data_IF_227130751067
#
_entry.id   IF_227130751067
#
_cell.length_a   1.000
_cell.length_b   1.000
_cell.length_c   1.000
_cell.angle_alpha   90.00
_cell.angle_beta   90.00
_cell.angle_gamma   90.00
#
_symmetry.space_group_name_H-M   'P 1'
#
loop_
_entity.id
_entity.type
_entity.pdbx_description
1 polymer ?
#
# COMPACT_ATOMS: atom_id res chain seq x y z
N UNK A 1 -10.06 -7.45 -3.68
CA UNK A 1 -8.49 -8.01 -3.87
C UNK A 1 -7.61 -7.72 -3.00
N UNK A 2 -6.56 -8.75 -2.63
CA UNK A 2 -5.61 -8.74 -1.88
C UNK A 2 -4.06 -8.60 -2.17
N UNK A 3 -3.64 -7.17 -1.82
CA UNK A 3 -2.15 -6.73 -1.58
C UNK A 3 -0.97 -7.27 -1.04
N UNK A 4 -0.14 -7.98 -1.40
CA UNK A 4 1.14 -9.02 -1.25
C UNK A 4 2.12 -8.00 -1.32
N UNK A 5 3.23 -8.01 -0.03
CA UNK A 5 4.49 -7.45 -0.57
C UNK A 5 5.23 -8.75 -0.61
N UNK A 6 6.13 -7.52 -1.71
CA UNK A 6 7.14 -8.64 -2.45
C UNK A 6 8.36 -9.02 -1.99
N UNK A 7 9.65 -9.14 -2.86
CA UNK A 7 10.37 -9.65 -1.74
C UNK A 7 11.46 -8.21 -2.12
N UNK A 8 10.94 -7.20 -2.54
CA UNK A 8 11.79 -6.26 -2.86
C UNK A 8 10.52 -4.56 -1.52
N UNK A 9 10.36 -5.28 -1.09
CA UNK A 9 9.23 -4.43 0.17
C UNK A 9 11.03 -4.10 1.38
N UNK A 10 10.54 -3.17 2.05
CA UNK A 10 11.59 -2.51 2.59
C UNK A 10 12.00 -2.98 3.80
N UNK A 11 11.08 -3.72 3.95
CA UNK A 11 10.65 -4.62 5.72
C UNK A 11 11.63 -6.17 5.22
N UNK A 12 11.65 -6.51 3.84
CA UNK A 12 12.08 -7.53 3.36
C UNK A 12 11.39 -8.88 4.26
N UNK A 13 9.98 -9.06 3.87
CA UNK A 13 9.57 -9.84 4.38
C UNK A 13 9.87 -11.58 3.90
N UNK A 14 10.11 -12.64 4.71
CA UNK A 14 10.44 -14.07 3.76
C UNK A 14 9.51 -14.59 3.36
N UNK A 15 7.87 -14.11 3.47
CA UNK A 15 7.15 -14.64 2.39
C UNK A 15 5.79 -13.83 1.70
N UNK A 16 5.34 -13.45 0.93
CA UNK A 16 4.84 -12.47 0.60
C UNK A 16 3.40 -12.48 1.56
N UNK A 17 2.96 -11.43 2.43
CA UNK A 17 2.03 -11.35 3.08
C UNK A 17 0.77 -10.57 2.87
N UNK A 18 -0.23 -10.60 2.42
CA UNK A 18 -1.47 -9.83 2.17
C UNK A 18 -1.89 -8.69 3.78
N UNK A 19 -0.61 -7.82 3.54
CA UNK A 19 -0.76 -6.13 4.17
C UNK A 19 -2.35 -5.76 3.74
N UNK A 20 -2.75 -5.74 2.50
CA UNK A 20 -3.85 -4.66 3.08
C UNK A 20 -4.83 -5.33 1.56
N UNK A 21 -5.94 -5.03 1.85
CA UNK A 21 -7.10 -5.37 0.77
C UNK A 21 -7.55 -4.02 -0.15
N UNK A 22 -8.05 -4.52 -0.93
CA UNK A 22 -8.81 -3.35 -2.32
C UNK A 22 -10.18 -3.97 -2.07
N UNK A 23 -11.34 -2.51 -1.48
CA UNK A 23 -12.35 -2.73 -1.48
C UNK A 23 -12.71 -1.48 -2.35
N UNK A 24 -13.86 -1.73 -3.36
CA UNK A 24 -13.65 -0.64 -4.48
C UNK A 24 -12.55 -0.35 -4.70
N UNK A 25 -12.73 1.24 -4.56
CA UNK A 25 -11.04 2.31 -4.36
C UNK A 25 -10.45 2.43 -3.57
N UNK A 26 -10.70 1.54 -2.24
CA UNK A 26 -10.38 2.00 -0.59
C UNK A 26 -9.39 0.58 -0.50
N UNK A 27 -8.69 1.28 0.13
CA UNK A 27 -7.02 -0.23 0.85
C UNK A 27 -6.95 0.44 2.02
N UNK A 28 -7.66 -1.09 2.84
CA UNK A 28 -8.05 -0.95 4.28
C UNK A 28 -6.68 -1.95 4.63
N UNK A 29 -6.07 -2.18 6.12
CA UNK A 29 -4.86 -3.28 6.06
C UNK A 29 -5.66 -4.15 6.77
N UNK A 30 -4.88 -5.68 6.20
CA UNK A 30 -5.52 -6.84 6.87
C UNK A 30 -5.07 -6.99 8.23
N UNK A 31 -5.80 -8.20 8.94
CA UNK A 31 -5.21 -8.56 10.11
C UNK A 31 -3.36 -8.87 10.05
N UNK A 32 -3.11 -9.21 9.01
CA UNK A 32 -1.72 -9.45 8.96
C UNK A 32 -0.66 -8.08 8.84
N UNK A 33 -1.37 -7.00 8.54
CA UNK A 33 -0.30 -5.91 8.61
C UNK A 33 0.31 -5.65 9.79
N UNK A 34 1.51 -5.27 9.49
CA UNK A 34 2.47 -5.45 10.67
C UNK A 34 1.83 -4.24 11.77
N UNK A 35 1.66 -3.28 11.77
CA UNK A 35 1.16 -2.50 12.96
C UNK A 35 -0.53 -3.04 13.65
N UNK A 36 -0.94 -3.88 13.12
CA UNK A 36 -2.55 -4.80 13.70
C UNK A 36 -3.58 -3.07 14.28
N UNK A 37 -4.05 -2.53 13.46
CA UNK A 37 -4.71 -1.67 13.82
C UNK A 37 -6.03 -1.94 13.96
N UNK A 38 -6.45 -1.03 14.99
CA UNK A 38 -7.78 -1.94 15.76
C UNK A 38 -9.31 -1.28 15.02
N UNK A 39 -9.13 -0.04 14.14
CA UNK A 39 -10.15 0.34 13.70
C UNK A 39 -10.50 0.04 12.19
N UNK A 40 -11.48 -0.31 11.53
CA UNK A 40 -11.86 0.12 10.25
C UNK A 40 -11.75 1.05 9.81
N UNK A 41 -10.86 1.62 8.91
CA UNK A 41 -10.72 2.95 8.12
C UNK A 41 -9.69 2.46 7.00
N UNK A 42 -10.05 3.09 6.31
CA UNK A 42 -9.23 3.00 4.46
C UNK A 42 -7.71 4.41 5.53
N UNK A 43 -7.02 3.14 5.22
CA UNK A 43 -5.57 4.09 4.74
C UNK A 43 -4.72 4.65 3.73
N UNK A 44 -5.49 4.05 2.29
CA UNK A 44 -5.44 4.50 0.99
C UNK A 44 -6.49 4.43 0.42
N UNK A 45 -6.64 5.53 -0.59
CA UNK A 45 -7.21 5.50 -2.02
C UNK A 45 -6.57 5.17 -3.06
N UNK A 46 -7.36 4.63 -4.24
CA UNK A 46 -6.53 4.47 -5.78
C UNK A 46 -7.70 5.11 -6.24
N UNK A 47 -6.84 6.62 -6.78
CA UNK A 47 -7.50 7.49 -8.00
C UNK A 47 -6.60 7.31 -9.36
N UNK A 48 -7.02 7.42 -10.25
CA UNK A 48 -6.54 7.16 -11.90
C UNK A 48 -5.11 6.49 -11.80
N UNK A 49 -5.35 5.23 -11.05
CA UNK A 49 -4.04 4.27 -10.79
C UNK A 49 -2.52 4.37 -10.17
N UNK A 50 -3.19 5.87 -9.10
CA UNK A 50 -2.39 5.94 -8.36
C UNK A 50 -2.74 5.73 -6.81
N UNK A 51 -1.91 5.44 -5.60
CA UNK A 51 -2.71 5.03 -4.61
C UNK A 51 -2.07 6.56 -3.65
N UNK A 52 -3.40 6.93 -3.01
CA UNK A 52 -3.03 8.59 -2.18
C UNK A 52 -3.29 8.16 -0.77
N UNK A 53 -2.62 8.61 0.10
CA UNK A 53 -3.03 8.34 1.85
C UNK A 53 -4.45 9.31 1.88
N UNK A 54 -5.40 8.37 2.54
CA UNK A 54 -6.95 8.42 3.12
C UNK A 54 -6.94 9.36 4.45
N UNK A 55 -7.62 9.95 4.87
CA UNK A 55 -7.91 10.39 6.19
C UNK A 55 -8.27 9.39 7.48
N UNK A 56 -8.34 7.96 6.97
CA UNK A 56 -7.98 6.85 8.13
C UNK A 56 -6.73 6.87 8.04
N UNK A 57 -5.25 7.20 7.87
CA UNK A 57 -4.48 7.02 7.82
C UNK A 57 -3.87 7.32 8.76
N UNK A 58 -3.44 6.41 9.72
CA UNK A 58 -2.90 7.01 11.29
C UNK A 58 -2.18 8.15 11.62
N UNK A 59 -0.78 8.12 10.36
CA UNK A 59 -0.15 9.15 10.22
C UNK A 59 -0.29 10.45 9.90
N UNK A 60 -1.83 10.89 9.46
CA UNK A 60 -2.66 11.87 8.83
C UNK A 60 -1.68 12.58 7.65
N UNK A 61 -1.18 12.11 6.85
CA UNK A 61 -0.22 12.31 5.96
C UNK A 61 -1.38 13.40 4.81
N UNK A 62 -0.66 14.15 4.05
CA UNK A 62 -0.89 15.07 2.60
C UNK A 62 -1.26 13.88 2.18
N UNK A 63 -2.42 14.08 1.40
CA UNK A 63 -3.47 13.02 0.62
C UNK A 63 -3.57 13.74 -0.18
N UNK A 64 -2.97 15.10 -1.08
CA UNK A 64 -3.04 15.29 -2.30
C UNK A 64 -1.88 14.86 -2.98
N UNK A 65 -0.77 14.20 -2.64
CA UNK A 65 0.56 13.53 -3.24
C UNK A 65 0.22 12.22 -3.07
N UNK A 66 0.42 11.44 -3.92
CA UNK A 66 0.46 9.80 -3.86
C UNK A 66 1.65 9.12 -3.80
N UNK A 67 1.30 8.00 -2.90
CA UNK A 67 2.53 7.54 -2.17
C UNK A 67 3.26 6.16 -2.78
N UNK A 68 1.99 5.93 -3.97
CA UNK A 68 2.74 4.37 -4.92
C UNK A 68 1.96 5.01 -6.08
N UNK A 69 2.56 4.10 -6.84
CA UNK A 69 1.66 4.16 -8.46
C UNK A 69 1.31 2.60 -8.51
N UNK A 70 0.39 1.82 -9.52
CA UNK A 70 0.05 0.77 -9.79
C UNK A 70 0.34 0.48 -11.32
N UNK A 71 1.54 -0.13 -11.93
CA UNK A 71 1.74 -0.29 -13.09
C UNK A 71 0.90 -2.06 -13.17
N UNK A 72 -0.26 -2.53 -13.86
CA UNK A 72 -0.38 -3.76 -13.44
C UNK A 72 -0.82 -4.00 -12.66
N UNK A 73 -0.22 -5.20 -11.84
CA UNK A 73 -0.32 -5.88 -10.72
C UNK A 73 -0.09 -5.29 -9.79
N UNK A 74 1.35 -4.48 -10.01
CA UNK A 74 2.88 -4.26 -9.08
C UNK A 74 2.49 -2.91 -8.66
N UNK A 75 2.78 -2.52 -7.46
CA UNK A 75 2.82 -1.24 -6.81
C UNK A 75 4.39 -0.72 -6.56
N UNK A 76 4.03 0.52 -7.00
CA UNK A 76 5.98 0.89 -7.04
C UNK A 76 5.57 2.01 -6.13
N UNK A 77 6.86 2.80 -5.21
CA UNK A 77 6.85 3.48 -3.83
C UNK A 77 7.02 4.58 -5.22
N UNK A 78 6.13 6.15 -5.50
CA UNK A 78 6.79 7.38 -5.71
C UNK A 78 7.58 7.92 -5.52
N UNK A 79 8.06 9.01 -5.67
CA UNK A 79 9.08 10.10 -4.92
C UNK A 79 8.68 10.74 -3.55
N UNK A 80 7.47 10.51 -3.27
CA UNK A 80 6.25 11.04 -2.33
C UNK A 80 6.18 10.17 -1.44
N UNK A 81 6.55 9.41 -1.34
CA UNK A 81 6.96 8.39 -0.53
C UNK A 81 7.92 8.52 1.01
N UNK A 82 6.98 8.59 2.14
CA UNK A 82 8.00 9.36 3.29
C UNK A 82 9.57 8.46 3.22
N UNK A 83 9.41 7.57 3.20
CA UNK A 83 10.97 6.44 3.46
C UNK A 83 11.65 7.12 1.92
N UNK A 84 11.43 8.03 0.84
CA UNK A 84 11.97 7.79 -0.54
C UNK A 84 12.99 7.04 -1.15
N UNK A 85 12.43 5.80 -1.05
CA UNK A 85 13.00 4.84 -2.17
C UNK A 85 14.15 5.05 -2.94
N UNK A 86 15.62 4.61 -2.70
CA UNK A 86 16.59 4.61 -3.91
C UNK A 86 16.24 4.08 -5.19
N UNK A 87 15.80 3.13 -4.90
CA UNK A 87 15.39 2.08 -5.76
C UNK A 87 13.99 2.27 -6.71
N UNK A 88 13.79 2.05 -7.37
CA UNK A 88 12.51 1.86 -8.76
C UNK A 88 12.44 -0.09 -8.60
N UNK A 89 11.69 -0.43 -7.83
CA UNK A 89 11.59 -1.46 -6.85
C UNK A 89 9.97 -1.88 -6.68
N UNK A 90 8.91 -2.85 -6.72
CA UNK A 90 7.75 -3.08 -6.65
C UNK A 90 7.77 -3.43 -5.27
N UNK A 91 6.92 -2.48 -4.44
CA UNK A 91 7.12 -3.33 -3.00
C UNK A 91 5.94 -3.94 -2.61
N UNK A 92 4.80 -4.19 -3.43
CA UNK A 92 3.46 -4.65 -3.32
C UNK A 92 3.00 -5.36 -4.48
N UNK A 93 1.83 -6.35 -4.75
CA UNK A 93 1.63 -6.85 -5.66
C UNK A 93 0.50 -7.36 -5.46
N UNK A 94 -0.78 -7.02 -6.40
CA UNK A 94 -2.04 -7.35 -6.45
C UNK A 94 -2.33 -8.76 -6.85
N UNK A 95 -3.34 -9.37 -5.88
CA UNK A 95 -3.74 -10.79 -6.47
C UNK A 95 -5.25 -10.55 -6.37
N UNK A 96 -5.69 -11.27 -7.40
CA UNK A 96 -7.17 -12.44 -7.12
C UNK A 96 -6.89 -13.52 -6.29
N UNK A 97 -7.40 -13.71 -5.18
CA UNK A 97 -7.64 -15.24 -5.28
C UNK A 97 -9.20 -15.60 -5.01
#
# INVERSE_FOLDING_TARGET
>A
MNIYTTSFHPTNPSEPVPWFEIIENEIYTTLYHPTNPQEPEPWFEIRDGNIYPASGHPDNPDQSVAWFEINKNTIYPTENHPTHPEDDLPWFEIREI
#
